data_IF_669574038500
#
_entry.id   IF_669574038500
#
_cell.length_a   1.000
_cell.length_b   1.000
_cell.length_c   1.000
_cell.angle_alpha   90.00
_cell.angle_beta   90.00
_cell.angle_gamma   90.00
#
_symmetry.space_group_name_H-M   'P 1'
#
loop_
_entity.id
_entity.type
_entity.pdbx_description
1 polymer ?
#
# COMPACT_ATOMS: atom_id res chain seq x y z
N UNK A 1 3.46 4.54 -17.41
CA UNK A 1 3.64 5.91 -16.65
C UNK A 1 5.52 6.57 -16.70
N UNK A 2 5.59 7.52 -16.70
CA UNK A 2 6.75 8.05 -17.15
C UNK A 2 6.78 8.92 -15.75
N UNK A 3 8.56 8.99 -15.02
CA UNK A 3 8.72 10.36 -14.41
C UNK A 3 8.69 11.62 -15.40
N UNK A 4 9.35 12.43 -14.47
CA UNK A 4 9.84 14.00 -15.55
C UNK A 4 10.72 14.10 -16.03
N UNK A 5 11.24 13.52 -16.18
CA UNK A 5 12.54 12.82 -17.55
C UNK A 5 12.66 11.64 -18.28
N UNK A 6 11.41 11.20 -18.29
CA UNK A 6 10.93 10.16 -19.22
C UNK A 6 11.32 8.62 -19.19
N UNK A 7 11.64 8.58 -17.71
CA UNK A 7 12.41 7.15 -17.69
C UNK A 7 11.24 6.23 -17.52
N UNK A 8 11.19 5.40 -17.20
CA UNK A 8 10.23 4.22 -16.70
C UNK A 8 9.93 4.28 -14.97
N UNK A 9 8.51 4.68 -14.44
CA UNK A 9 8.21 5.40 -13.48
C UNK A 9 8.29 4.03 -12.22
N UNK A 10 9.26 3.78 -11.48
CA UNK A 10 9.05 2.79 -10.15
C UNK A 10 8.67 3.47 -8.93
N UNK A 11 7.44 2.78 -8.40
CA UNK A 11 6.85 3.35 -7.37
C UNK A 11 7.84 2.43 -6.41
N UNK A 12 8.46 1.21 -6.24
CA UNK A 12 9.92 0.78 -5.56
C UNK A 12 10.82 0.43 -6.60
N UNK A 13 11.98 0.85 -5.99
CA UNK A 13 13.25 0.41 -6.88
C UNK A 13 13.45 -1.31 -6.45
N UNK A 14 14.32 -2.20 -6.80
CA UNK A 14 14.24 -3.11 -6.59
C UNK A 14 15.36 -3.17 -5.50
N UNK A 15 14.94 -3.63 -3.86
CA UNK A 15 15.89 -3.54 -2.96
C UNK A 15 15.61 -2.45 -1.82
N UNK A 16 14.51 -1.52 -2.37
CA UNK A 16 13.54 -0.48 -1.79
C UNK A 16 12.51 -0.90 -1.37
N UNK A 17 11.44 -2.45 -0.85
CA UNK A 17 11.18 -2.45 -0.22
C UNK A 17 10.83 -4.31 0.44
N UNK A 18 10.62 -4.05 1.28
CA UNK A 18 10.52 -5.34 2.24
C UNK A 18 9.12 -5.72 2.89
N UNK A 19 8.91 -6.55 2.62
CA UNK A 19 7.65 -7.16 3.73
C UNK A 19 7.85 -8.65 4.79
N UNK A 20 7.82 -8.50 5.28
CA UNK A 20 7.65 -9.99 6.04
C UNK A 20 6.39 -10.18 7.32
N UNK A 21 6.21 -11.07 7.83
CA UNK A 21 5.07 -11.73 8.49
C UNK A 21 6.38 -12.39 10.19
N UNK A 22 5.84 -11.73 10.61
CA UNK A 22 6.26 -11.95 11.96
C UNK A 22 5.78 -13.16 12.75
N UNK A 23 5.53 -13.92 13.27
CA UNK A 23 4.99 -15.30 13.56
C UNK A 23 6.31 -16.18 15.17
N UNK A 24 5.11 -16.41 16.56
CA UNK A 24 5.60 -17.07 17.46
C UNK A 24 5.81 -18.24 17.44
N UNK A 25 7.28 -18.91 16.56
CA UNK A 25 6.89 -20.43 16.77
C UNK A 25 7.76 -21.54 17.99
N UNK A 26 8.02 -20.89 18.98
CA UNK A 26 8.89 -21.20 20.39
C UNK A 26 9.77 -19.98 19.89
N UNK A 27 10.60 -18.98 19.26
CA UNK A 27 11.05 -17.97 19.04
C UNK A 27 10.58 -17.17 18.39
N UNK A 28 10.54 -15.97 18.37
CA UNK A 28 10.50 -14.85 17.50
C UNK A 28 10.79 -14.70 15.94
N UNK A 29 10.03 -15.63 14.98
CA UNK A 29 10.52 -14.93 12.94
C UNK A 29 9.96 -14.40 12.73
N UNK A 30 10.75 -13.66 11.66
CA UNK A 30 10.38 -12.78 10.59
C UNK A 30 10.48 -13.50 9.42
N UNK A 31 9.64 -13.19 8.55
CA UNK A 31 9.34 -14.42 7.34
C UNK A 31 10.43 -13.19 6.16
N UNK A 32 11.13 -12.54 6.23
CA UNK A 32 11.79 -11.55 5.89
C UNK A 32 13.24 -11.88 5.70
N UNK A 33 13.64 -12.68 6.77
CA UNK A 33 14.90 -13.42 7.84
C UNK A 33 15.58 -14.75 6.63
N UNK A 34 14.69 -14.92 5.73
CA UNK A 34 14.29 -16.40 4.92
C UNK A 34 14.03 -15.98 3.52
N UNK A 35 14.48 -17.19 2.81
CA UNK A 35 14.30 -17.10 1.31
C UNK A 35 13.38 -18.09 0.75
N UNK A 36 12.07 -17.44 0.45
CA UNK A 36 11.11 -18.16 -0.34
C UNK A 36 11.56 -19.35 -1.31
N UNK A 37 10.92 -19.88 -1.67
CA UNK A 37 11.44 -21.03 -2.67
C UNK A 37 10.05 -20.62 -3.77
N UNK A 38 10.43 -20.54 -4.91
CA UNK A 38 9.13 -20.15 -6.10
C UNK A 38 8.50 -21.70 -6.54
N UNK A 39 7.28 -22.16 -6.23
CA UNK A 39 7.07 -23.05 -6.70
C UNK A 39 6.14 -22.96 -7.75
N UNK A 40 5.27 -21.77 -8.06
CA UNK A 40 4.28 -21.70 -9.09
C UNK A 40 4.26 -20.79 -9.76
N UNK A 41 4.72 -20.19 -11.20
CA UNK A 41 4.08 -18.88 -11.75
C UNK A 41 3.75 -19.27 -12.81
N UNK A 42 2.63 -18.03 -13.32
CA UNK A 42 1.87 -18.12 -14.02
C UNK A 42 1.92 -16.81 -14.77
N UNK A 43 1.79 -16.15 -16.06
CA UNK A 43 1.52 -14.94 -16.63
C UNK A 43 0.76 -13.71 -15.54
N UNK A 44 -0.15 -14.41 -14.54
CA UNK A 44 -0.70 -13.53 -13.39
C UNK A 44 -0.54 -13.54 -12.38
N UNK A 45 -0.19 -14.25 -11.76
CA UNK A 45 0.23 -15.07 -10.69
C UNK A 45 1.39 -16.15 -10.06
N UNK A 46 2.51 -15.75 -8.98
CA UNK A 46 3.31 -16.62 -7.99
C UNK A 46 2.70 -17.20 -7.19
N UNK A 47 3.40 -18.32 -7.00
CA UNK A 47 3.58 -19.15 -5.14
C UNK A 47 4.87 -19.43 -4.98
N UNK A 48 4.90 -18.88 -3.84
CA UNK A 48 6.13 -18.87 -2.76
C UNK A 48 5.76 -19.61 -1.63
N UNK A 49 6.74 -20.29 -1.33
CA UNK A 49 6.59 -20.76 -0.59
C UNK A 49 7.64 -21.13 1.05
N UNK A 50 8.09 -20.80 2.04
CA UNK A 50 8.81 -21.39 3.11
C UNK A 50 8.39 -22.65 3.87
N UNK A 51 9.74 -23.47 4.12
CA UNK A 51 9.16 -24.65 4.45
C UNK A 51 9.74 -25.17 5.83
N UNK A 52 8.91 -25.51 6.50
CA UNK A 52 9.25 -25.97 7.77
C UNK A 52 10.22 -27.67 7.78
N UNK A 53 10.66 -27.35 8.91
CA UNK A 53 11.24 -29.29 9.17
C UNK A 53 10.46 -30.64 9.36
N UNK A 54 9.02 -29.93 10.06
CA UNK A 54 7.73 -30.63 10.09
C UNK A 54 7.22 -31.17 8.98
N UNK A 55 7.34 -30.29 7.66
CA UNK A 55 6.47 -30.64 6.46
C UNK A 55 5.41 -29.62 6.37
N UNK A 56 5.41 -28.70 7.03
CA UNK A 56 4.54 -27.53 7.11
C UNK A 56 5.46 -26.58 6.18
N UNK A 57 4.50 -25.44 6.10
CA UNK A 57 5.39 -24.27 5.22
C UNK A 57 4.16 -23.04 5.69
N UNK A 58 4.63 -21.66 5.40
CA UNK A 58 4.08 -20.58 4.89
C UNK A 58 4.04 -20.42 3.70
N UNK A 59 2.98 -20.27 2.73
CA UNK A 59 2.96 -20.04 1.42
C UNK A 59 2.85 -18.64 1.44
N UNK A 60 2.70 -18.11 0.46
CA UNK A 60 2.62 -16.34 -0.28
C UNK A 60 1.91 -16.84 -1.74
N UNK A 61 0.67 -16.55 -2.08
CA UNK A 61 0.23 -16.51 -3.87
C UNK A 61 0.10 -14.80 -3.83
N UNK A 62 0.76 -14.67 -4.62
CA UNK A 62 0.30 -13.00 -5.43
C UNK A 62 -0.76 -13.08 -6.46
N UNK A 63 -1.48 -12.77 -7.16
CA UNK A 63 -2.15 -12.63 -8.16
C UNK A 63 -2.55 -11.54 -9.17
N UNK A 64 -2.15 -10.92 -9.79
CA UNK A 64 -1.90 -9.96 -10.71
C UNK A 64 -3.78 -10.01 -11.17
N UNK A 65 -4.54 -8.73 -10.76
CA UNK A 65 -5.76 -8.68 -11.75
C UNK A 65 -6.06 -7.76 -13.01
N UNK A 66 -6.25 -8.48 -14.17
CA UNK A 66 -6.11 -8.22 -15.42
C UNK A 66 -6.75 -6.58 -15.30
N UNK A 67 -5.86 -5.59 -16.15
CA UNK A 67 -7.08 -4.36 -16.28
C UNK A 67 -7.05 -3.66 -15.02
N UNK A 68 -6.67 -3.98 -13.75
CA UNK A 68 -6.92 -3.07 -12.61
C UNK A 68 -5.01 -2.92 -12.39
N UNK A 69 -4.92 -2.05 -10.92
CA UNK A 69 -4.27 -1.44 -9.95
C UNK A 69 -4.07 -2.21 -9.01
N UNK A 70 -4.66 -3.46 -8.90
CA UNK A 70 -4.67 -4.87 -7.08
C UNK A 70 -4.14 -5.49 -7.71
N UNK A 71 -3.07 -6.19 -6.50
CA UNK A 71 -2.57 -7.13 -6.67
C UNK A 71 -3.21 -7.81 -5.16
N UNK A 72 -3.85 -8.99 -5.65
CA UNK A 72 -4.55 -10.27 -4.56
C UNK A 72 -3.02 -10.76 -3.58
N UNK A 73 -3.19 -10.86 -2.50
CA UNK A 73 -1.87 -11.48 -1.61
C UNK A 73 -2.97 -12.72 -0.95
N UNK A 74 -2.58 -13.90 -0.74
CA UNK A 74 -3.09 -15.01 -0.12
C UNK A 74 -2.00 -15.49 0.55
N UNK A 75 -1.91 -15.41 2.18
CA UNK A 75 -1.02 -15.90 3.04
C UNK A 75 -1.66 -16.99 4.05
N UNK A 76 -1.21 -18.07 3.40
CA UNK A 76 -1.36 -19.45 4.02
C UNK A 76 -0.22 -19.88 5.00
N UNK A 77 -0.72 -20.28 6.21
CA UNK A 77 0.03 -21.81 7.49
C UNK A 77 -0.49 -22.52 7.32
N UNK A 78 -0.19 -23.52 6.35
CA UNK A 78 -0.23 -24.97 6.27
C UNK A 78 0.76 -26.29 6.82
N UNK A 79 0.01 -27.08 7.70
CA UNK A 79 0.52 -28.23 8.29
C UNK A 79 1.29 -27.47 9.55
N UNK A 80 0.81 -26.07 9.95
CA UNK A 80 1.80 -25.36 10.83
C UNK A 80 1.60 -25.91 12.55
N UNK A 81 0.06 -26.53 12.51
CA UNK A 81 0.33 -27.51 13.96
C UNK A 81 1.07 -27.73 14.70
N UNK A 82 1.51 -27.74 15.76
CA UNK A 82 2.92 -27.93 16.61
C UNK A 82 4.33 -27.25 16.04
N UNK A 83 4.23 -26.77 15.01
CA UNK A 83 5.35 -25.55 15.25
C UNK A 83 4.82 -24.14 15.79
N UNK A 84 3.45 -23.72 15.63
CA UNK A 84 3.11 -22.74 16.10
C UNK A 84 2.28 -22.66 17.17
N UNK A 85 2.59 -22.41 18.15
CA UNK A 85 2.45 -23.00 19.43
C UNK A 85 0.34 -22.88 19.75
N UNK A 86 -0.22 -23.17 20.11
CA UNK A 86 -2.10 -22.97 20.04
C UNK A 86 -2.09 -21.67 21.29
N UNK A 87 -1.65 -21.28 21.55
CA UNK A 87 -1.89 -19.95 22.57
C UNK A 87 -1.46 -18.95 21.59
N UNK A 88 -0.98 -18.89 19.91
CA UNK A 88 -0.62 -17.85 19.35
C UNK A 88 -1.86 -17.13 19.11
N UNK A 89 -2.10 -15.78 18.95
CA UNK A 89 -3.59 -15.18 18.88
C UNK A 89 -3.23 -14.16 17.97
N UNK A 90 -1.87 -13.98 17.53
CA UNK A 90 -1.44 -13.23 16.44
C UNK A 90 -0.60 -13.07 15.26
N UNK A 91 -0.56 -12.31 14.60
CA UNK A 91 0.66 -12.12 13.57
C UNK A 91 1.10 -10.86 13.30
N UNK A 92 2.49 -10.65 12.81
CA UNK A 92 2.70 -9.06 12.33
C UNK A 92 3.00 -9.15 11.24
N UNK A 93 2.37 -8.10 10.61
CA UNK A 93 2.75 -7.82 9.27
C UNK A 93 3.49 -6.49 9.34
N UNK A 94 5.00 -7.03 8.69
CA UNK A 94 6.16 -5.43 8.74
C UNK A 94 5.60 -5.30 7.01
N UNK A 95 5.86 -3.90 6.48
CA UNK A 95 6.20 -3.37 5.04
C UNK A 95 6.78 -2.34 5.51
N UNK A 96 8.73 -2.39 4.76
CA UNK A 96 9.43 -1.21 4.92
C UNK A 96 9.47 -0.98 3.75
N UNK A 97 9.29 0.37 2.95
CA UNK A 97 9.70 1.00 1.88
C UNK A 97 10.36 2.71 1.95
N UNK A 98 11.56 2.18 1.23
CA UNK A 98 11.84 3.54 0.47
C UNK A 98 11.56 4.14 -1.28
N UNK A 99 11.02 5.15 -0.94
CA UNK A 99 9.94 5.94 -1.99
C UNK A 99 11.12 6.54 -2.62
N UNK A 100 11.26 6.69 -4.32
CA UNK A 100 11.90 7.33 -4.83
C UNK A 100 11.42 8.62 -4.90
N UNK A 101 12.30 9.34 -5.58
CA UNK A 101 11.59 11.05 -6.07
C UNK A 101 11.51 10.76 -7.37
N UNK A 102 10.30 11.07 -7.56
CA UNK A 102 9.42 10.88 -9.37
C UNK A 102 9.26 12.14 -9.99
N UNK A 103 9.06 13.53 -9.23
CA UNK A 103 8.82 14.49 -9.69
C UNK A 103 10.35 15.50 -8.98
N UNK A 104 10.10 16.69 -10.07
CA UNK A 104 11.35 17.43 -10.45
C UNK A 104 11.17 18.48 -9.35
N UNK A 105 10.49 18.76 -8.46
CA UNK A 105 10.05 19.80 -7.51
C UNK A 105 9.93 19.34 -6.10
N UNK A 106 10.73 18.58 -5.82
CA UNK A 106 11.09 17.75 -3.83
C UNK A 106 10.02 18.36 -3.25
N UNK A 107 9.93 19.86 -2.85
CA UNK A 107 9.45 20.54 -1.80
C UNK A 107 7.81 20.36 -2.17
N UNK A 108 7.43 20.20 -3.17
CA UNK A 108 6.28 19.94 -3.67
C UNK A 108 5.84 18.72 -3.19
N UNK A 109 6.83 17.68 -3.94
CA UNK A 109 6.21 15.86 -3.68
C UNK A 109 6.54 15.72 -1.96
N UNK A 110 7.43 16.38 -1.59
CA UNK A 110 7.38 16.27 0.09
C UNK A 110 5.91 16.54 0.77
N UNK A 111 5.31 17.98 0.35
CA UNK A 111 4.18 18.47 0.60
C UNK A 111 3.30 17.53 0.73
N UNK A 112 3.11 16.94 -0.38
CA UNK A 112 1.60 16.29 -1.23
C UNK A 112 1.57 14.59 -0.46
N UNK A 113 3.15 14.28 0.08
CA UNK A 113 3.26 13.07 0.53
C UNK A 113 3.16 12.92 1.82
N UNK A 114 2.33 11.50 2.06
CA UNK A 114 2.13 11.22 3.91
C UNK A 114 1.27 9.68 4.16
N UNK A 115 1.35 9.46 5.12
CA UNK A 115 0.73 8.20 5.22
C UNK A 115 -0.61 8.32 5.80
N UNK A 116 -1.49 7.62 4.92
CA UNK A 116 -3.09 7.52 5.33
C UNK A 116 -3.42 6.38 5.83
N UNK A 117 -4.51 6.15 6.93
CA UNK A 117 -4.56 4.47 7.60
C UNK A 117 -6.28 4.97 7.36
N UNK A 118 -6.83 4.16 7.74
CA UNK A 118 -8.69 4.05 7.39
C UNK A 118 -9.52 2.97 8.31
N UNK A 119 -10.12 3.76 9.55
CA UNK A 119 -10.70 2.81 10.40
C UNK A 119 -12.32 2.30 9.63
N UNK A 120 -12.71 1.15 9.83
CA UNK A 120 -13.90 1.22 8.90
C UNK A 120 -15.08 1.96 9.41
N UNK A 121 -15.78 2.28 8.69
CA UNK A 121 -16.77 3.52 9.20
C UNK A 121 -16.90 5.06 8.86
N UNK A 122 -15.89 5.43 9.25
CA UNK A 122 -15.47 6.42 9.53
C UNK A 122 -15.82 7.31 8.32
N UNK A 123 -15.67 8.65 8.17
CA UNK A 123 -16.27 9.18 6.66
C UNK A 123 -14.82 10.10 5.99
N UNK A 124 -13.99 9.54 6.85
CA UNK A 124 -12.32 9.99 6.12
C UNK A 124 -11.01 9.41 6.86
N UNK A 125 -10.18 9.21 5.97
CA UNK A 125 -9.30 8.62 6.59
C UNK A 125 -8.56 9.26 7.46
N UNK A 126 -7.87 9.10 8.29
CA UNK A 126 -6.58 10.22 9.16
C UNK A 126 -5.60 9.73 8.45
N UNK A 127 -4.25 10.78 8.79
CA UNK A 127 -3.67 10.96 8.08
C UNK A 127 -1.89 11.09 9.11
N UNK A 128 -0.40 10.75 8.79
CA UNK A 128 0.42 11.33 9.45
C UNK A 128 1.59 11.64 8.20
N UNK A 129 2.25 12.74 9.22
CA UNK A 129 3.54 13.01 8.07
C UNK A 129 3.36 13.91 6.91
N UNK A 130 2.32 14.30 6.72
CA UNK A 130 1.88 15.53 5.54
C UNK A 130 3.00 16.00 5.03
N UNK A 131 4.20 16.06 4.73
CA UNK A 131 5.53 17.10 4.83
C UNK A 131 6.23 17.25 5.89
N UNK A 132 6.19 16.66 6.87
CA UNK A 132 7.38 16.17 7.69
C UNK A 132 7.53 14.65 8.39
N UNK A 133 8.31 14.43 9.30
CA UNK A 133 8.47 12.92 9.62
C UNK A 133 7.48 12.88 10.66
N UNK A 134 6.90 12.03 10.91
CA UNK A 134 5.84 11.25 11.77
C UNK A 134 6.18 10.08 12.14
N UNK A 135 5.79 9.12 13.28
CA UNK A 135 5.36 8.11 13.57
C UNK A 135 3.86 8.20 14.41
N UNK A 136 3.08 6.87 14.39
CA UNK A 136 1.74 6.89 15.02
C UNK A 136 1.50 5.61 14.93
N UNK A 137 1.13 4.93 16.43
CA UNK A 137 0.89 4.15 17.38
C UNK A 137 -0.89 4.31 16.99
N UNK A 138 -1.05 2.98 16.79
CA UNK A 138 -2.90 2.81 16.38
C UNK A 138 -2.86 1.28 17.16
N UNK A 139 -3.82 1.88 18.06
CA UNK A 139 -4.79 0.74 19.25
C UNK A 139 -6.18 0.11 18.46
N UNK A 140 -6.59 1.10 17.39
CA UNK A 140 -8.10 0.53 16.85
C UNK A 140 -7.59 -0.26 15.30
N UNK A 141 -8.97 -0.80 15.26
CA UNK A 141 -9.05 -1.73 14.06
C UNK A 141 -8.77 -1.18 12.36
N UNK A 142 -7.82 -1.46 11.98
CA UNK A 142 -7.50 -0.78 10.48
C UNK A 142 -7.91 -1.67 9.54
N UNK A 143 -8.35 -0.96 8.18
CA UNK A 143 -8.88 -1.28 6.92
C UNK A 143 -8.15 -1.39 6.38
N UNK A 144 -7.39 -0.32 6.21
CA UNK A 144 -6.46 -0.27 5.41
C UNK A 144 -5.38 0.84 5.99
N UNK A 145 -4.17 0.92 5.16
CA UNK A 145 -3.20 2.20 5.28
C UNK A 145 -2.87 2.07 3.83
N UNK A 146 -2.64 3.41 3.81
CA UNK A 146 -1.29 3.98 2.15
C UNK A 146 0.06 4.88 2.23
N UNK A 147 0.55 4.37 2.05
CA UNK A 147 2.07 5.21 1.51
C UNK A 147 1.73 6.26 0.09
N UNK A 148 1.45 7.45 0.59
CA UNK A 148 1.10 8.14 -0.53
C UNK A 148 2.13 8.90 -0.87
N UNK A 149 2.30 9.14 -2.04
CA UNK A 149 2.93 10.03 -2.92
C UNK A 149 2.00 11.08 -3.87
N UNK A 150 2.74 12.57 -3.94
CA UNK A 150 1.72 13.35 -5.18
C UNK A 150 0.96 12.58 -5.93
N UNK A 151 1.48 11.75 -6.78
CA UNK A 151 0.58 11.36 -7.88
C UNK A 151 0.19 9.59 -7.84
N UNK A 152 1.12 9.24 -6.70
CA UNK A 152 0.59 7.61 -6.91
C UNK A 152 0.33 7.38 -5.61
N UNK A 153 0.16 5.90 -4.95
CA UNK A 153 -0.12 5.56 -3.54
C UNK A 153 -0.16 3.81 -3.66
N UNK A 154 0.63 3.48 -2.73
CA UNK A 154 1.01 1.86 -2.21
C UNK A 154 -0.45 2.03 -1.18
N UNK A 155 -1.69 0.51 -1.65
CA UNK A 155 -2.47 0.73 0.20
C UNK A 155 -2.22 -0.42 -0.36
N UNK A 156 -2.31 -0.95 1.57
CA UNK A 156 -2.59 -1.93 1.67
C UNK A 156 -3.91 -2.52 2.75
N UNK A 157 -4.64 -3.41 2.27
CA UNK A 157 -6.13 -3.69 2.79
C UNK A 157 -5.91 -5.40 3.02
N UNK A 158 -6.09 -5.62 4.44
CA UNK A 158 -6.15 -6.98 5.09
C UNK A 158 -8.16 -7.07 4.59
N UNK A 159 -8.29 -8.17 4.53
CA UNK A 159 -9.69 -8.42 4.44
C UNK A 159 -10.48 -9.02 5.68
N UNK A 160 -9.25 -9.11 6.68
CA UNK A 160 -9.52 -9.06 7.95
C UNK A 160 -8.47 -8.30 8.95
N UNK A 161 -9.12 -7.08 8.98
CA UNK A 161 -8.58 -5.74 9.50
C UNK A 161 -7.79 -6.15 10.35
N UNK A 162 -6.59 -5.19 10.61
CA UNK A 162 -5.87 -5.38 11.32
C UNK A 162 -6.11 -5.19 12.43
N UNK A 163 -5.78 -5.38 13.73
CA UNK A 163 -6.73 -5.55 14.91
C UNK A 163 -5.78 -4.00 15.92
N UNK A 164 -4.19 -3.29 15.34
CA UNK A 164 -3.27 -2.34 16.01
C UNK A 164 -2.28 -2.41 15.08
N UNK A 165 -1.50 -1.39 15.30
CA UNK A 165 -0.38 -0.77 14.26
C UNK A 165 0.62 0.29 14.76
N UNK A 166 1.68 0.36 14.15
CA UNK A 166 2.21 1.43 13.83
C UNK A 166 2.86 1.51 12.30
N UNK A 167 2.44 3.31 12.31
CA UNK A 167 2.83 3.33 11.03
C UNK A 167 3.89 4.53 11.38
N UNK A 168 5.05 4.63 10.32
CA UNK A 168 5.66 6.01 10.42
C UNK A 168 6.11 6.51 8.78
N UNK A 169 6.69 7.51 8.54
CA UNK A 169 7.43 8.39 7.54
C UNK A 169 8.36 9.59 7.84
N UNK A 170 9.67 9.31 7.30
CA UNK A 170 10.88 9.83 7.39
C UNK A 170 11.04 10.50 5.98
N UNK A 171 11.35 11.78 5.72
CA UNK A 171 11.67 12.13 4.25
C UNK A 171 12.97 12.71 4.75
N UNK A 172 13.68 12.33 3.13
CA UNK A 172 15.21 12.01 3.18
C UNK A 172 15.65 13.32 2.30
N UNK A 173 16.62 14.38 2.74
CA UNK A 173 16.36 15.69 2.78
C UNK A 173 17.21 15.57 1.05
N UNK A 174 17.06 16.86 0.42
CA UNK A 174 16.76 17.41 -0.51
C UNK A 174 18.00 16.64 -1.73
N UNK A 175 19.45 16.82 -1.28
CA UNK A 175 20.30 16.70 -1.35
C UNK A 175 21.42 15.31 -1.15
N UNK A 176 20.65 14.57 -0.67
CA UNK A 176 20.84 13.07 -0.72
C UNK A 176 21.24 12.79 -1.96
N UNK A 177 22.26 11.44 -1.97
CA UNK A 177 22.87 11.45 -3.41
C UNK A 177 22.09 10.22 -3.72
N UNK A 178 21.18 9.30 -3.02
CA UNK A 178 20.12 8.31 -3.28
C UNK A 178 19.27 8.70 -4.35
N UNK A 179 18.59 10.01 -4.33
CA UNK A 179 17.57 10.38 -4.60
C UNK A 179 16.55 9.64 -4.76
N UNK A 180 16.20 9.67 -3.20
CA UNK A 180 14.84 9.30 -2.63
C UNK A 180 14.25 10.23 -1.96
N UNK A 181 13.05 9.91 -2.01
CA UNK A 181 11.69 11.03 -1.03
C UNK A 181 11.78 10.79 0.23
N UNK A 182 11.61 9.50 0.54
CA UNK A 182 10.81 8.95 1.52
C UNK A 182 11.15 7.62 2.17
N UNK A 183 11.10 7.43 3.78
CA UNK A 183 10.89 6.23 4.29
C UNK A 183 9.60 6.15 4.73
N UNK A 184 8.84 5.06 4.84
CA UNK A 184 8.10 4.52 5.36
C UNK A 184 7.72 3.35 6.08
N UNK A 185 7.72 2.87 6.89
CA UNK A 185 7.00 1.46 7.63
C UNK A 185 5.43 1.78 8.11
N UNK A 186 5.41 0.82 8.19
CA UNK A 186 4.57 -0.16 8.84
C UNK A 186 4.42 -1.63 9.30
N UNK A 187 4.17 -1.38 10.82
CA UNK A 187 3.94 -2.99 11.46
C UNK A 187 2.84 -3.20 12.19
N UNK A 188 2.01 -3.64 11.59
CA UNK A 188 0.37 -4.27 11.46
C UNK A 188 0.31 -5.34 12.45
N UNK A 189 -0.46 -5.67 13.38
CA UNK A 189 -0.81 -6.56 13.89
C UNK A 189 -2.37 -7.23 13.49
N UNK A 190 -2.12 -8.25 13.24
CA UNK A 190 -3.32 -9.48 12.36
C UNK A 190 -3.35 -10.43 13.16
N UNK A 191 -5.06 -10.58 13.58
CA UNK A 191 -5.58 -11.71 14.58
C UNK A 191 -5.47 -13.00 14.10
N UNK A 192 -4.84 -13.94 14.86
CA UNK A 192 -4.55 -15.26 14.58
C UNK A 192 -5.14 -16.23 14.76
N UNK A 193 -5.49 -17.48 13.89
CA UNK A 193 -5.74 -18.28 14.68
C UNK A 193 -5.52 -19.46 14.68
N UNK A 194 -4.84 -20.91 15.11
CA UNK A 194 -3.81 -21.47 15.10
C UNK A 194 -5.11 -22.67 14.48
N UNK A 195 -4.80 -23.47 13.34
CA UNK A 195 -5.29 -24.37 13.40
C UNK A 195 -4.50 -25.01 11.48
N UNK A 196 -4.86 -26.27 11.07
CA UNK A 196 -4.01 -26.74 10.24
C UNK A 196 -3.76 -26.15 8.69
N UNK A 197 -4.86 -25.57 8.49
CA UNK A 197 -4.56 -24.70 7.27
C UNK A 197 -5.35 -23.27 7.96
N UNK A 198 -4.42 -21.90 7.80
CA UNK A 198 -4.66 -20.72 8.41
C UNK A 198 -4.82 -20.00 7.01
N UNK A 199 -5.64 -19.21 6.18
CA UNK A 199 -5.49 -18.38 5.38
C UNK A 199 -6.16 -16.68 5.24
N UNK A 200 -5.05 -16.37 5.09
CA UNK A 200 -5.17 -14.53 5.21
C UNK A 200 -5.53 -13.77 3.53
N UNK A 201 -6.22 -13.16 3.63
CA UNK A 201 -6.37 -12.88 2.27
C UNK A 201 -6.17 -11.09 2.32
N UNK A 202 -5.17 -10.63 1.37
CA UNK A 202 -4.93 -9.34 2.00
C UNK A 202 -4.92 -9.04 0.15
N UNK A 203 -5.08 -7.14 -0.27
CA UNK A 203 -4.94 -7.37 -1.26
C UNK A 203 -4.00 -5.80 -1.07
N UNK A 204 -3.59 -5.47 -2.63
CA UNK A 204 -2.62 -4.16 -2.57
C UNK A 204 -2.83 -3.25 -3.66
N UNK A 205 -3.15 -2.19 -3.34
CA UNK A 205 -3.24 -1.46 -4.47
C UNK A 205 -1.82 -0.60 -4.86
N UNK A 206 -1.58 -0.66 -6.40
CA UNK A 206 0.11 -0.17 -6.85
C UNK A 206 -0.76 0.57 -7.79
N UNK A 207 -1.07 1.92 -7.90
CA UNK A 207 -1.34 2.93 -8.71
C UNK A 207 -1.45 4.34 -8.91
N UNK A 208 -1.98 5.11 -9.48
CA UNK A 208 -2.38 6.55 -9.79
C UNK A 208 -3.29 7.04 -8.78
N UNK A 209 -3.08 8.41 -8.06
CA UNK A 209 -4.55 8.75 -7.66
C UNK A 209 -5.12 9.68 -8.19
N UNK A 210 -5.88 8.65 -9.16
CA UNK A 210 -6.90 9.02 -9.62
C UNK A 210 -8.50 8.87 -9.40
N UNK A 211 -9.38 9.91 -9.18
CA UNK A 211 -10.50 9.80 -8.21
C UNK A 211 -11.19 9.15 -8.03
N UNK A 212 -11.39 8.85 -9.73
CA UNK A 212 -12.61 7.98 -10.18
C UNK A 212 -11.94 6.32 -10.00
N UNK A 213 -10.63 6.28 -10.63
CA UNK A 213 -9.91 4.75 -10.35
C UNK A 213 -10.16 4.03 -8.70
N UNK A 214 -9.79 5.13 -8.07
CA UNK A 214 -9.35 4.76 -6.41
C UNK A 214 -11.52 4.67 -6.00
N UNK A 215 -12.06 5.57 -6.48
CA UNK A 215 -13.78 5.27 -6.52
C UNK A 215 -13.65 3.76 -6.67
N UNK A 216 -13.98 3.67 -7.76
CA UNK A 216 -14.57 2.10 -8.34
C UNK A 216 -14.09 1.10 -7.77
N UNK A 217 -13.22 0.70 -6.54
CA UNK A 217 -12.43 -0.28 -5.52
C UNK A 217 -13.71 -0.19 -4.28
N UNK A 218 -14.54 0.86 -4.00
CA UNK A 218 -15.29 0.74 -3.54
C UNK A 218 -14.90 0.49 -2.09
N UNK A 219 -13.59 0.70 -1.89
CA UNK A 219 -13.20 0.88 0.02
C UNK A 219 -12.52 2.68 0.06
N UNK A 220 -13.47 3.38 -0.21
CA UNK A 220 -13.37 4.34 0.31
C UNK A 220 -11.49 5.20 0.07
N UNK A 221 -10.74 4.74 -0.98
CA UNK A 221 -9.21 4.71 -1.25
C UNK A 221 -9.62 6.18 -2.09
N UNK A 222 -10.26 6.53 -3.15
CA UNK A 222 -10.79 7.98 -3.29
C UNK A 222 -10.82 9.39 -2.09
N UNK A 223 -10.90 9.08 -1.03
CA UNK A 223 -10.77 9.77 -0.14
C UNK A 223 -8.91 10.00 0.72
N UNK A 224 -7.83 9.67 0.09
CA UNK A 224 -6.92 9.84 0.16
C UNK A 224 -6.35 11.52 -0.56
N UNK A 225 -7.44 11.71 -1.89
CA UNK A 225 -7.65 13.08 -2.57
C UNK A 225 -8.17 13.82 -1.60
N UNK A 226 -7.27 15.09 -1.49
CA UNK A 226 -7.53 16.34 -0.79
C UNK A 226 -8.58 16.94 -1.43
N UNK A 227 -9.73 16.91 -2.05
CA UNK A 227 -10.76 17.69 -3.06
C UNK A 227 -10.94 19.22 -2.60
N UNK A 228 -10.38 19.46 -1.33
CA UNK A 228 -10.66 21.20 -0.85
C UNK A 228 -11.52 20.75 0.34
N UNK A 229 -12.00 22.41 0.48
CA UNK A 229 -13.14 22.26 1.53
C UNK A 229 -14.54 22.34 1.13
N UNK A 230 -15.54 21.87 2.08
CA UNK A 230 -16.53 21.25 1.51
C UNK A 230 -17.35 21.79 -0.12
N UNK A 231 -17.26 23.29 -0.10
CA UNK A 231 -18.09 23.68 -1.09
C UNK A 231 -16.98 23.42 -2.75
N UNK A 232 -15.72 24.23 -1.88
CA UNK A 232 -14.98 23.67 -3.56
C UNK A 232 -14.26 22.49 -3.87
N UNK A 233 -14.70 21.14 -2.90
CA UNK A 233 -14.58 19.53 -3.01
C UNK A 233 -16.11 19.13 -3.28
N UNK A 234 -17.37 19.97 -3.20
CA UNK A 234 -18.97 19.22 -3.81
C UNK A 234 -18.11 20.43 -5.35
N UNK A 235 -17.81 21.26 -5.56
CA UNK A 235 -18.00 22.06 -6.93
C UNK A 235 -16.89 21.11 -7.57
N UNK A 236 -15.11 20.75 -7.25
CA UNK A 236 -14.56 19.88 -7.93
C UNK A 236 -15.16 18.61 -8.30
N UNK A 237 -15.68 17.51 -7.72
CA UNK A 237 -16.35 16.39 -7.54
C UNK A 237 -18.15 16.50 -8.97
N UNK A 238 -18.55 17.16 -8.63
CA UNK A 238 -19.54 17.61 -9.87
C UNK A 238 -19.64 18.04 -11.10
N UNK A 239 -18.48 19.19 -10.49
CA UNK A 239 -18.40 19.99 -11.88
C UNK A 239 -17.25 20.04 -12.81
N UNK A 240 -15.98 20.07 -12.17
CA UNK A 240 -14.30 20.34 -12.49
C UNK A 240 -14.20 18.88 -12.95
N UNK A 241 -14.26 17.57 -12.35
CA UNK A 241 -13.82 16.36 -12.85
C UNK A 241 -14.75 15.72 -13.76
N UNK A 242 -16.54 16.24 -14.37
CA UNK A 242 -17.05 15.36 -15.31
C UNK A 242 -16.31 15.98 -16.59
N UNK A 243 -16.37 17.89 -16.48
CA UNK A 243 -15.47 18.34 -17.37
C UNK A 243 -14.77 18.18 -18.16
N UNK A 244 -13.88 17.61 -17.10
CA UNK A 244 -12.47 17.38 -17.29
C UNK A 244 -12.68 16.15 -18.56
N UNK A 245 -12.85 14.81 -17.73
CA UNK A 245 -13.30 13.66 -18.27
C UNK A 245 -14.17 13.85 -19.38
N UNK A 246 -15.04 14.95 -20.07
CA UNK A 246 -15.71 14.84 -20.84
C UNK A 246 -14.82 15.57 -22.33
N UNK A 247 -14.01 16.63 -21.42
CA UNK A 247 -12.86 17.53 -22.65
C UNK A 247 -11.86 16.07 -23.07
N UNK A 248 -11.28 15.73 -22.02
CA UNK A 248 -10.23 14.18 -22.21
C UNK A 248 -10.79 13.38 -23.17
N UNK A 249 -12.00 13.03 -23.26
CA UNK A 249 -12.75 12.31 -25.01
C UNK A 249 -12.06 12.58 -26.04
N UNK A 250 -11.98 14.05 -26.16
CA UNK A 250 -12.14 15.01 -27.45
C UNK A 250 -10.37 15.02 -27.92
N UNK A 251 -9.59 15.87 -26.34
CA UNK A 251 -8.62 16.67 -26.12
C UNK A 251 -7.74 15.54 -25.50
N UNK A 252 -6.45 14.89 -26.00
CA UNK A 252 -5.72 14.16 -25.53
C UNK A 252 -4.31 14.58 -24.75
N UNK A 253 -4.23 16.10 -25.36
CA UNK A 253 -3.58 16.88 -24.77
C UNK A 253 -4.00 17.70 -23.48
N UNK A 254 -3.52 17.42 -21.86
CA UNK A 254 -4.47 17.86 -20.46
C UNK A 254 -3.89 19.26 -20.83
N UNK A 255 -2.79 19.85 -21.24
CA UNK A 255 -2.10 21.43 -21.35
C UNK A 255 -3.64 22.54 -21.83
N UNK A 256 -3.64 21.99 -22.93
CA UNK A 256 -4.90 22.06 -24.01
C UNK A 256 -6.66 22.53 -22.71
N UNK A 257 -6.96 21.32 -22.13
CA UNK A 257 -8.06 20.88 -21.41
C UNK A 257 -8.06 22.28 -20.27
N UNK A 258 -6.82 22.38 -19.85
CA UNK A 258 -6.95 22.98 -18.47
C UNK A 258 -6.50 24.69 -18.99
N UNK A 259 -6.21 24.81 -20.10
CA UNK A 259 -6.40 26.48 -20.74
C UNK A 259 -7.64 26.03 -21.20
N UNK A 260 -8.45 25.30 -21.52
CA UNK A 260 -10.13 25.94 -21.88
C UNK A 260 -10.72 26.10 -20.43
N UNK A 261 -10.47 25.31 -19.44
CA UNK A 261 -11.04 25.33 -17.96
C UNK A 261 -10.84 26.42 -17.46
N UNK A 262 -9.83 27.46 -17.84
CA UNK A 262 -9.16 28.38 -16.89
C UNK A 262 -9.89 29.85 -17.47
#
# INVERSE_FOLDING_TARGET
>A
YRTYDSTDLYLFKPGNSEMGIGIYTGENINTKDFVFQLTEKTDSSIVMRLPFRNGGYIQQKYTLRPGTFVVSNELSFIGMEGVIPRNVSYYDFDWDVTIPRMEKGYKNEVQYSKVDYYFGGDKKPEEIGRGRNADKRIENRVEWFAFQQQFFSAIMRPVNQFASGELAINFIEEDDPSHNLMDCAAKMRGDFKVSNNVVINNEFYFGPNHYKTLKSYGQKYEKIIPLGGWMVGWFTKWVIIPLFDFLHKFISNFGIIILLMT
#
